data_IF_694318564565
#
_entry.id   IF_694318564565
#
_cell.length_a   1.000
_cell.length_b   1.000
_cell.length_c   1.000
_cell.angle_alpha   90.00
_cell.angle_beta   90.00
_cell.angle_gamma   90.00
#
_symmetry.space_group_name_H-M   'P 1'
#
loop_
_entity.id
_entity.type
_entity.pdbx_description
1 polymer ?
#
# COMPACT_ATOMS: atom_id res chain seq x y z
N UNK A 1 24.78 20.20 25.44
CA UNK A 1 23.35 19.33 26.50
C UNK A 1 22.30 19.29 25.43
N UNK A 2 21.92 20.01 25.13
CA UNK A 2 20.62 20.09 24.31
C UNK A 2 21.04 19.27 22.74
N UNK A 3 21.89 19.61 22.03
CA UNK A 3 22.41 18.89 21.05
C UNK A 3 23.29 17.47 21.15
N UNK A 4 23.53 17.20 22.52
CA UNK A 4 23.87 15.90 22.86
C UNK A 4 22.56 14.91 23.18
N UNK A 5 21.51 15.20 23.61
CA UNK A 5 20.20 14.78 24.10
C UNK A 5 19.78 14.95 22.56
N UNK A 6 19.67 15.82 21.58
CA UNK A 6 18.87 15.50 20.21
C UNK A 6 19.47 14.52 19.41
N UNK A 7 21.10 14.57 19.05
CA UNK A 7 21.94 13.16 18.89
C UNK A 7 21.31 11.37 19.50
N UNK A 8 21.49 11.69 20.98
CA UNK A 8 20.67 10.50 21.30
C UNK A 8 19.57 9.84 20.76
N UNK A 9 18.39 10.89 20.91
CA UNK A 9 16.93 10.76 20.49
C UNK A 9 17.30 9.88 19.32
N UNK A 10 17.73 10.85 18.00
CA UNK A 10 17.87 10.15 16.35
C UNK A 10 18.54 8.89 16.54
N UNK A 11 19.36 9.03 17.34
CA UNK A 11 20.29 7.77 17.29
C UNK A 11 19.34 6.45 17.50
N UNK A 12 18.23 6.75 18.82
CA UNK A 12 17.33 5.56 18.70
C UNK A 12 16.11 5.44 18.34
N UNK A 13 15.93 6.69 17.61
CA UNK A 13 14.95 6.48 16.60
C UNK A 13 15.09 5.89 15.38
N UNK A 14 16.85 5.77 14.77
CA UNK A 14 17.39 5.22 13.57
C UNK A 14 17.09 3.88 14.49
N UNK A 15 17.28 2.87 15.78
CA UNK A 15 18.06 2.04 15.42
C UNK A 15 16.21 1.33 16.10
N UNK A 16 15.28 1.92 16.42
CA UNK A 16 13.99 1.21 16.30
C UNK A 16 13.74 1.23 15.36
N UNK A 17 13.91 1.79 14.37
CA UNK A 17 13.22 2.12 12.91
C UNK A 17 13.95 0.54 12.32
N UNK A 18 15.43 0.33 12.32
CA UNK A 18 15.66 -0.49 11.80
C UNK A 18 14.97 -2.24 12.19
N UNK A 19 15.03 -1.84 13.95
CA UNK A 19 14.49 -3.10 14.52
C UNK A 19 12.76 -3.45 13.59
N UNK A 20 11.97 -2.34 13.79
CA UNK A 20 10.58 -2.56 13.18
C UNK A 20 10.48 -3.01 12.10
N UNK A 21 11.86 -2.46 10.61
CA UNK A 21 11.35 -2.72 9.74
C UNK A 21 11.89 -4.32 8.91
N UNK A 22 12.85 -4.59 10.40
CA UNK A 22 13.23 -5.66 9.96
C UNK A 22 12.28 -7.12 10.35
N UNK A 23 11.69 -6.71 11.19
CA UNK A 23 10.04 -7.19 11.99
C UNK A 23 9.04 -7.69 10.90
N UNK A 24 9.13 -6.32 10.20
CA UNK A 24 8.21 -6.14 9.00
C UNK A 24 8.20 -7.40 8.03
N UNK A 25 9.24 -7.46 7.54
CA UNK A 25 10.32 -7.81 6.70
C UNK A 25 10.23 -9.66 7.00
N UNK A 26 10.14 -9.42 7.78
CA UNK A 26 10.27 -11.19 8.71
C UNK A 26 8.79 -11.27 8.54
N UNK A 27 7.82 -10.77 8.66
CA UNK A 27 6.64 -11.00 9.14
C UNK A 27 5.87 -11.44 7.62
N UNK A 28 6.32 -10.21 6.78
CA UNK A 28 5.78 -10.30 5.38
C UNK A 28 6.16 -11.54 4.94
N UNK A 29 7.85 -12.29 5.08
CA UNK A 29 8.09 -13.06 4.42
C UNK A 29 8.01 -14.73 5.42
N UNK A 30 7.45 -14.81 6.35
CA UNK A 30 6.89 -15.92 7.64
C UNK A 30 6.25 -17.12 6.68
N UNK A 31 5.25 -17.20 5.89
CA UNK A 31 4.49 -17.69 5.00
C UNK A 31 3.95 -18.69 6.38
N UNK A 32 3.24 -17.63 6.80
CA UNK A 32 2.32 -18.29 8.06
C UNK A 32 0.96 -17.83 7.47
N UNK A 33 -0.24 -18.50 8.20
CA UNK A 33 -1.87 -18.34 7.83
C UNK A 33 -1.85 -17.12 8.56
N UNK A 34 -2.64 -16.11 7.94
CA UNK A 34 -2.83 -14.83 8.41
C UNK A 34 -4.04 -15.13 8.80
N UNK A 35 -3.67 -14.78 10.63
CA UNK A 35 -5.25 -15.40 11.60
C UNK A 35 -6.06 -14.39 11.35
N UNK A 36 -7.15 -15.02 11.93
CA UNK A 36 -8.45 -14.11 11.70
C UNK A 36 -9.16 -14.67 12.97
N UNK A 37 -9.93 -13.05 13.29
CA UNK A 37 -10.73 -13.55 14.42
C UNK A 37 -11.34 -14.19 14.24
N UNK A 38 -12.84 -14.73 15.33
CA UNK A 38 -13.93 -15.49 15.29
C UNK A 38 -14.81 -14.46 14.64
N UNK A 39 -15.34 -14.81 13.31
CA UNK A 39 -16.80 -14.04 12.83
C UNK A 39 -17.54 -14.10 14.03
N UNK A 40 -17.96 -12.34 13.56
CA UNK A 40 -19.33 -12.04 14.24
C UNK A 40 -20.47 -11.58 13.55
N UNK A 41 -21.29 -12.21 13.90
CA UNK A 41 -22.82 -12.12 12.69
C UNK A 41 -23.65 -10.46 13.12
N UNK A 42 -23.64 -9.83 12.15
CA UNK A 42 -24.13 -8.31 12.15
C UNK A 42 -25.65 -8.83 11.38
N UNK A 43 -26.87 -8.90 12.11
CA UNK A 43 -27.94 -8.31 11.41
C UNK A 43 -28.66 -7.26 10.69
N UNK A 44 -28.64 -7.74 9.33
CA UNK A 44 -29.04 -6.11 9.26
C UNK A 44 -30.31 -6.17 8.52
N UNK A 45 -31.00 -4.89 8.19
CA UNK A 45 -32.46 -4.88 7.49
C UNK A 45 -32.80 -5.80 6.54
N UNK A 46 -33.59 -6.21 6.34
CA UNK A 46 -33.97 -7.62 5.37
C UNK A 46 -33.79 -8.63 5.73
N UNK A 47 -33.44 -9.12 6.87
CA UNK A 47 -32.76 -10.73 7.20
C UNK A 47 -31.48 -10.94 6.49
N UNK A 48 -30.85 -10.00 5.98
CA UNK A 48 -29.40 -10.25 5.75
C UNK A 48 -28.87 -10.05 6.85
N UNK A 49 -27.36 -11.17 6.87
CA UNK A 49 -27.05 -11.42 7.63
C UNK A 49 -25.07 -10.73 7.32
N UNK A 50 -24.68 -9.77 8.07
CA UNK A 50 -23.25 -9.54 7.84
C UNK A 50 -22.12 -10.15 8.70
N UNK A 51 -21.37 -11.45 8.43
CA UNK A 51 -19.98 -11.94 8.81
C UNK A 51 -19.29 -10.86 8.58
N UNK A 52 -18.96 -10.50 10.19
CA UNK A 52 -17.27 -9.22 10.29
C UNK A 52 -16.70 -10.33 10.82
N UNK A 53 -15.20 -10.35 10.35
CA UNK A 53 -13.99 -10.65 10.47
C UNK A 53 -13.19 -9.85 11.25
N UNK A 54 -12.29 -10.10 11.87
CA UNK A 54 -11.28 -9.51 12.83
C UNK A 54 -9.63 -9.88 12.10
N UNK A 55 -9.22 -9.26 11.46
CA UNK A 55 -7.88 -9.88 10.62
C UNK A 55 -6.96 -9.26 12.07
N UNK A 56 -5.75 -10.04 12.34
CA UNK A 56 -4.49 -10.20 12.96
C UNK A 56 -3.83 -8.44 13.05
N UNK A 57 -3.11 -8.39 13.62
CA UNK A 57 -2.82 -6.92 14.00
C UNK A 57 -1.63 -6.66 13.09
N UNK A 58 -1.28 -7.50 12.64
CA UNK A 58 -0.06 -7.20 11.33
C UNK A 58 -0.51 -7.09 10.16
N UNK A 59 -2.16 -7.12 9.92
CA UNK A 59 -2.15 -7.06 8.30
C UNK A 59 -2.56 -6.03 8.10
N UNK A 60 -3.17 -4.85 9.05
CA UNK A 60 -3.83 -3.63 8.28
C UNK A 60 -3.23 -2.34 9.30
N UNK A 61 -2.26 -2.94 10.69
CA UNK A 61 -1.50 -1.86 10.94
C UNK A 61 -0.49 -1.84 10.87
N UNK A 62 0.04 -1.01 10.17
CA UNK A 62 1.62 -0.49 10.47
C UNK A 62 1.52 0.09 11.51
N UNK A 63 2.85 0.17 12.39
CA UNK A 63 3.26 0.38 13.69
C UNK A 63 2.74 2.28 14.35
N UNK A 64 2.23 2.74 12.91
CA UNK A 64 1.88 4.03 13.04
C UNK A 64 0.43 4.14 12.64
N UNK A 65 -0.65 3.17 13.04
CA UNK A 65 -1.84 3.42 12.85
C UNK A 65 -3.11 3.45 14.04
N UNK A 66 -2.91 5.32 13.53
CA UNK A 66 -4.38 5.86 14.12
C UNK A 66 -5.32 5.60 13.13
N UNK A 67 -5.60 5.06 11.81
CA UNK A 67 -6.84 4.96 11.57
C UNK A 67 -6.80 3.26 11.28
N UNK A 68 -7.77 2.39 11.75
CA UNK A 68 -8.17 1.37 10.97
C UNK A 68 -8.12 1.09 9.75
N UNK A 69 -6.95 -0.08 9.07
CA UNK A 69 -6.29 -0.18 8.39
C UNK A 69 -6.51 -0.17 6.82
N UNK A 70 -6.47 0.45 6.01
CA UNK A 70 -6.58 0.53 4.71
C UNK A 70 -6.13 -1.32 4.09
N UNK A 71 -6.55 -1.97 3.89
CA UNK A 71 -6.74 -3.25 2.98
C UNK A 71 -6.87 -2.99 1.70
N UNK A 72 -6.50 -3.81 0.95
CA UNK A 72 -7.17 -3.62 -0.68
C UNK A 72 -7.55 -5.30 -1.08
N UNK A 73 -8.56 -5.72 -1.47
CA UNK A 73 -9.06 -6.72 -1.95
C UNK A 73 -9.30 -7.28 -3.43
N UNK A 74 -8.89 -8.14 -4.09
CA UNK A 74 -9.33 -8.43 -5.21
C UNK A 74 -9.20 -9.92 -5.82
N UNK A 75 -9.86 -10.13 -6.81
CA UNK A 75 -9.65 -11.93 -7.05
C UNK A 75 -8.90 -12.28 -7.93
N UNK A 76 -8.53 -13.28 -7.67
CA UNK A 76 -7.94 -14.15 -8.67
C UNK A 76 -8.73 -15.47 -9.18
N UNK A 77 -9.34 -15.42 -10.25
CA UNK A 77 -10.50 -16.39 -10.74
C UNK A 77 -11.17 -16.68 -9.26
N UNK A 78 -11.16 -17.64 -8.73
CA UNK A 78 -12.27 -17.91 -7.42
C UNK A 78 -11.61 -17.54 -6.30
N UNK A 79 -10.04 -17.31 -6.27
CA UNK A 79 -9.65 -16.83 -4.85
C UNK A 79 -9.21 -15.60 -4.46
N UNK A 80 -9.61 -15.10 -3.40
CA UNK A 80 -9.70 -13.49 -2.74
C UNK A 80 -8.46 -13.63 -2.20
N UNK A 81 -8.39 -12.14 -2.57
CA UNK A 81 -6.77 -11.60 -2.42
C UNK A 81 -6.41 -10.41 -1.66
N UNK A 82 -5.48 -10.76 -0.75
CA UNK A 82 -6.05 -9.63 0.13
C UNK A 82 -4.02 -8.82 0.54
N UNK A 83 -4.61 -7.63 0.39
CA UNK A 83 -3.48 -6.81 0.55
C UNK A 83 -3.63 -5.54 1.76
N UNK A 84 -2.34 -5.63 2.57
CA UNK A 84 -2.50 -4.57 3.52
C UNK A 84 -1.66 -3.31 2.91
N UNK A 85 -2.19 -2.31 3.96
CA UNK A 85 -1.50 -0.87 3.12
C UNK A 85 0.10 -1.03 3.72
N UNK A 86 0.84 -2.45 4.32
CA UNK A 86 2.25 -2.29 4.61
C UNK A 86 2.47 -3.94 3.67
N UNK A 87 2.38 -4.14 2.50
CA UNK A 87 2.20 -5.04 2.18
C UNK A 87 2.23 -6.27 2.52
N UNK A 88 1.74 -6.84 3.30
CA UNK A 88 0.96 -8.28 3.77
C UNK A 88 0.24 -8.84 2.54
N UNK A 89 0.64 -9.73 2.00
CA UNK A 89 0.11 -10.39 0.94
C UNK A 89 -0.59 -11.43 1.04
N UNK A 90 -2.09 -12.17 0.88
CA UNK A 90 -2.34 -13.49 1.05
C UNK A 90 -3.39 -13.79 0.22
N UNK A 91 -3.98 -15.33 0.32
CA UNK A 91 -5.35 -15.37 -0.31
C UNK A 91 -5.48 -16.52 0.63
N UNK A 92 -7.20 -16.32 -0.21
CA UNK A 92 -7.91 -17.92 0.28
C UNK A 92 -8.59 -17.98 -0.65
N UNK A 93 -9.04 -19.63 -0.70
CA UNK A 93 -9.56 -20.45 -1.90
C UNK A 93 -10.84 -21.32 -1.31
N UNK A 94 -11.20 -20.64 -0.17
CA UNK A 94 -12.54 -21.04 0.47
C UNK A 94 -13.21 -19.75 1.40
N UNK A 95 -13.52 -18.67 0.62
CA UNK A 95 -13.69 -17.47 1.69
C UNK A 95 -15.02 -17.87 1.95
N UNK A 96 -15.83 -18.08 1.15
CA UNK A 96 -17.49 -18.42 1.01
C UNK A 96 -18.02 -19.43 2.55
N UNK A 97 -16.57 -20.89 2.68
CA UNK A 97 -16.97 -21.61 3.93
C UNK A 97 -16.20 -21.15 5.09
N UNK A 98 -14.80 -21.19 4.54
CA UNK A 98 -13.96 -20.76 6.06
C UNK A 98 -12.86 -19.84 5.58
N UNK A 99 -12.98 -18.57 5.95
CA UNK A 99 -12.08 -17.43 5.82
C UNK A 99 -10.66 -17.80 6.31
N UNK A 100 -9.81 -18.48 5.76
CA UNK A 100 -8.05 -18.48 6.01
C UNK A 100 -7.72 -18.17 4.58
N UNK A 101 -6.36 -16.89 5.27
CA UNK A 101 -5.56 -16.94 4.41
C UNK A 101 -4.21 -17.49 4.43
N UNK A 102 -3.56 -17.91 3.38
CA UNK A 102 -2.09 -18.27 3.01
C UNK A 102 -1.48 -17.03 2.63
N UNK A 103 -0.63 -16.28 3.51
CA UNK A 103 0.00 -15.93 3.00
C UNK A 103 1.30 -15.50 2.08
N UNK A 104 1.10 -15.11 0.94
CA UNK A 104 2.24 -14.84 -0.31
C UNK A 104 3.42 -13.81 -0.28
N UNK A 105 4.74 -14.38 -0.28
CA UNK A 105 5.94 -14.05 0.08
C UNK A 105 6.07 -13.02 -1.11
N UNK A 106 6.90 -11.89 -0.44
CA UNK A 106 6.66 -10.64 -1.73
C UNK A 106 7.70 -9.75 -1.15
N UNK A 107 8.27 -9.10 -1.82
CA UNK A 107 9.49 -7.83 -1.80
C UNK A 107 8.88 -6.25 -2.15
N UNK A 108 7.67 -5.82 -1.76
CA UNK A 108 7.08 -4.81 -1.33
C UNK A 108 8.22 -3.91 -0.84
N UNK A 109 8.88 -4.13 0.28
CA UNK A 109 9.48 -3.54 1.04
C UNK A 109 10.50 -2.76 0.11
N UNK A 110 11.33 -3.26 -1.28
CA UNK A 110 11.90 -2.54 -1.80
C UNK A 110 11.69 -1.27 -2.42
N UNK A 111 10.26 -1.48 -2.52
CA UNK A 111 9.60 -0.35 -3.01
C UNK A 111 8.83 0.56 -2.13
N UNK A 112 8.78 0.10 -0.64
CA UNK A 112 8.02 0.93 -0.16
C UNK A 112 8.67 0.67 1.32
N UNK A 113 9.27 1.45 2.53
CA UNK A 113 9.83 1.18 3.69
C UNK A 113 9.53 1.66 5.01
N UNK A 114 9.90 1.12 6.05
CA UNK A 114 9.37 2.26 7.05
C UNK A 114 9.41 3.57 7.29
N UNK A 115 10.76 3.89 6.87
CA UNK A 115 10.99 5.22 7.33
C UNK A 115 10.62 6.15 6.29
N UNK A 116 9.51 5.84 4.96
CA UNK A 116 8.73 6.84 4.04
C UNK A 116 7.15 6.80 4.93
N UNK A 117 6.32 5.70 5.84
CA UNK A 117 5.76 5.67 6.81
C UNK A 117 5.82 6.66 8.10
N UNK A 118 7.01 6.90 8.49
CA UNK A 118 7.48 7.65 9.31
C UNK A 118 7.39 8.99 9.07
N UNK A 119 7.28 9.67 7.78
CA UNK A 119 7.44 10.36 7.55
C UNK A 119 6.39 11.22 7.28
N UNK A 120 4.81 10.40 6.57
CA UNK A 120 3.17 10.32 7.13
C UNK A 120 2.87 9.06 6.74
N UNK A 121 1.90 8.68 7.53
CA UNK A 121 1.33 7.43 7.07
C UNK A 121 0.54 6.91 5.92
N UNK A 122 0.29 8.45 5.26
CA UNK A 122 -0.34 8.00 4.10
C UNK A 122 0.73 7.74 2.41
N UNK A 123 1.88 7.81 2.88
CA UNK A 123 2.62 7.43 1.79
C UNK A 123 2.77 5.69 2.06
N UNK A 124 1.85 4.84 1.24
CA UNK A 124 1.65 4.12 1.86
C UNK A 124 0.88 2.83 0.13
N UNK A 125 0.83 1.92 -0.17
CA UNK A 125 0.53 1.09 -1.14
C UNK A 125 -1.31 1.98 -0.74
N UNK A 126 -1.66 2.20 -2.80
CA UNK A 126 -2.79 3.04 -2.42
C UNK A 126 -3.90 2.07 -3.52
N UNK A 127 -3.80 1.37 -3.97
CA UNK A 127 -4.52 0.27 -4.41
C UNK A 127 -4.08 -1.28 -5.00
N UNK A 128 -4.93 -2.17 -5.22
CA UNK A 128 -4.47 -3.78 -5.77
C UNK A 128 -5.26 -4.39 -7.00
N UNK A 129 -4.49 -4.48 -7.86
CA UNK A 129 -5.76 -5.04 -9.12
C UNK A 129 -4.98 -6.66 -9.62
N UNK A 130 -5.84 -7.54 -9.77
CA UNK A 130 -5.38 -8.62 -10.34
C UNK A 130 -5.98 -8.97 -12.10
N UNK A 131 -5.14 -8.80 -13.04
CA UNK A 131 -5.94 -7.94 -14.58
C UNK A 131 -5.12 -9.19 -14.72
N UNK A 132 -5.42 -10.26 -16.00
CA UNK A 132 -4.62 -11.00 -17.12
C UNK A 132 -3.24 -11.89 -16.30
N UNK A 133 -3.78 -12.52 -15.11
CA UNK A 133 -3.05 -12.92 -14.38
C UNK A 133 -1.72 -12.51 -13.66
N UNK A 134 -1.76 -10.96 -13.59
CA UNK A 134 -0.76 -10.34 -13.64
C UNK A 134 -1.58 -9.40 -11.53
N UNK A 135 -0.26 -9.52 -10.83
CA UNK A 135 -0.75 -8.16 -9.87
C UNK A 135 -0.03 -6.64 -10.12
N UNK A 136 -0.99 -6.13 -9.52
CA UNK A 136 -0.74 -4.99 -10.15
C UNK A 136 -0.92 -3.64 -8.80
N UNK A 137 0.02 -3.35 -8.13
CA UNK A 137 0.48 -2.52 -6.90
C UNK A 137 0.24 -1.03 -7.15
N UNK A 138 0.16 0.28 -6.48
CA UNK A 138 -0.06 1.80 -6.72
C UNK A 138 0.56 1.96 -5.43
N UNK A 139 1.68 2.70 -5.07
CA UNK A 139 1.79 3.02 -3.93
C UNK A 139 2.63 4.76 -4.33
N UNK A 140 2.48 5.36 -2.96
CA UNK A 140 3.34 7.15 -3.18
C UNK A 140 4.84 6.17 -2.83
N UNK A 141 5.48 6.75 -3.97
CA UNK A 141 6.99 6.92 -4.25
C UNK A 141 7.71 7.62 -3.72
N UNK A 142 8.53 7.81 -2.68
CA UNK A 142 9.49 8.65 -2.67
C UNK A 142 10.74 8.57 -4.01
N UNK A 143 10.26 9.77 -5.46
CA UNK A 143 10.90 9.94 -6.54
C UNK A 143 12.81 10.47 -6.25
N UNK A 144 12.40 11.51 -5.16
CA UNK A 144 13.44 12.11 -4.48
C UNK A 144 13.48 12.70 -3.45
N UNK A 145 14.73 13.29 -2.17
CA UNK A 145 14.05 13.34 -0.70
C UNK A 145 13.02 14.57 -0.69
N UNK A 146 11.64 14.21 -0.16
CA UNK A 146 10.82 15.01 -0.01
C UNK A 146 10.08 14.83 -0.99
N UNK A 147 10.30 14.78 -2.03
CA UNK A 147 9.19 14.61 -3.55
C UNK A 147 8.86 13.51 -3.92
N UNK A 148 7.49 13.40 -3.93
CA UNK A 148 6.51 12.84 -4.18
C UNK A 148 5.54 12.17 -5.49
N UNK A 149 5.40 11.17 -5.57
CA UNK A 149 4.20 10.70 -7.16
C UNK A 149 3.68 9.60 -6.45
N UNK A 150 2.82 8.96 -7.48
CA UNK A 150 2.31 7.75 -7.56
C UNK A 150 2.72 6.77 -8.67
N UNK A 151 3.39 5.69 -8.23
CA UNK A 151 3.75 4.74 -9.34
C UNK A 151 3.39 3.38 -8.87
N UNK A 152 3.25 2.10 -10.24
CA UNK A 152 3.01 0.90 -10.12
C UNK A 152 4.43 -0.17 -10.36
N UNK A 153 4.10 -0.60 -9.36
CA UNK A 153 4.83 -2.26 -9.51
C UNK A 153 4.00 -3.58 -9.89
N UNK A 154 3.98 -3.98 -10.60
CA UNK A 154 3.62 -5.58 -11.02
C UNK A 154 4.56 -6.57 -10.91
N UNK A 155 3.91 -7.63 -11.27
CA UNK A 155 4.48 -9.68 -11.36
C UNK A 155 3.40 -10.05 -11.78
N UNK A 156 3.99 -11.12 -12.51
CA UNK A 156 3.00 -12.52 -12.55
C UNK A 156 2.32 -13.27 -11.23
N UNK A 157 1.02 -13.31 -11.48
CA UNK A 157 0.70 -14.16 -10.43
C UNK A 157 0.76 -15.42 -9.41
N UNK A 158 1.33 -15.54 -8.62
CA UNK A 158 1.81 -16.72 -7.64
C UNK A 158 1.58 -17.02 -6.35
N UNK A 159 1.17 -18.06 -6.21
CA UNK A 159 0.88 -17.79 -4.64
C UNK A 159 1.64 -18.37 -4.06
N UNK A 160 3.07 -18.59 -4.34
CA UNK A 160 4.07 -18.53 -3.02
C UNK A 160 5.04 -17.83 -2.93
N UNK A 161 5.27 -16.79 -3.89
CA UNK A 161 6.26 -15.82 -3.89
C UNK A 161 5.95 -15.05 -5.44
N UNK A 162 5.67 -13.20 -4.83
CA UNK A 162 5.51 -12.31 -5.91
C UNK A 162 7.35 -12.03 -6.39
N UNK A 163 7.75 -11.75 -6.66
CA UNK A 163 8.72 -10.66 -7.27
C UNK A 163 8.61 -9.50 -8.13
N UNK A 164 8.04 -8.60 -7.33
CA UNK A 164 7.39 -6.93 -8.29
C UNK A 164 8.74 -6.35 -8.77
N UNK A 165 8.01 -5.53 -10.00
CA UNK A 165 8.88 -4.89 -10.75
C UNK A 165 8.31 -3.48 -10.95
N UNK A 166 8.86 -2.57 -11.29
CA UNK A 166 8.44 -1.04 -11.65
C UNK A 166 7.87 -0.85 -12.91
N UNK A 167 6.60 -1.28 -12.86
CA UNK A 167 5.79 -0.61 -14.18
C UNK A 167 5.92 0.51 -14.58
N UNK A 168 5.62 1.49 -13.81
CA UNK A 168 5.64 3.11 -14.28
C UNK A 168 6.39 3.67 -13.03
N UNK A 169 7.06 4.46 -13.10
CA UNK A 169 7.67 5.79 -12.08
C UNK A 169 7.88 6.61 -12.67
N UNK A 170 7.45 8.15 -12.22
CA UNK A 170 6.93 9.34 -13.11
C UNK A 170 8.40 9.74 -12.63
N UNK A 171 9.64 10.50 -13.33
CA UNK A 171 10.55 11.61 -13.41
C UNK A 171 10.12 12.93 -12.85
N UNK A 172 8.53 13.28 -12.54
CA UNK A 172 8.09 14.23 -11.89
C UNK A 172 7.67 13.90 -10.60
N UNK A 173 7.99 14.93 -9.56
CA UNK A 173 7.25 14.48 -8.03
C UNK A 173 7.10 15.92 -7.85
N UNK A 174 5.99 15.75 -6.22
CA UNK A 174 5.50 17.19 -5.52
C UNK A 174 6.35 16.93 -4.62
N UNK A 175 7.39 18.33 -4.38
CA UNK A 175 8.10 18.07 -3.07
C UNK A 175 7.57 18.91 -2.05
N UNK A 176 7.59 18.22 -1.06
CA UNK A 176 6.76 18.18 0.42
C UNK A 176 6.75 19.81 0.88
N UNK A 177 8.06 20.51 0.92
CA UNK A 177 8.21 21.44 1.37
C UNK A 177 8.42 22.75 0.24
N UNK A 178 8.77 22.25 -0.98
CA UNK A 178 9.35 23.49 -2.01
C UNK A 178 8.47 23.26 -2.81
N UNK A 179 6.80 23.13 -3.09
CA UNK A 179 6.27 22.99 -4.32
C UNK A 179 5.66 24.68 -4.51
N UNK A 180 5.23 25.00 -6.13
CA UNK A 180 4.63 26.31 -6.32
C UNK A 180 3.52 26.49 -5.55
N UNK A 181 2.72 25.93 -5.11
CA UNK A 181 1.33 26.29 -4.11
C UNK A 181 1.58 26.41 -2.58
N UNK A 182 2.88 26.22 -2.60
CA UNK A 182 3.21 26.32 -0.77
C UNK A 182 2.32 25.47 0.21
N UNK A 183 1.13 24.55 -0.84
CA UNK A 183 0.66 23.57 0.06
C UNK A 183 0.69 21.96 -0.35
N UNK A 184 1.18 21.03 0.39
CA UNK A 184 0.94 19.40 0.24
C UNK A 184 0.41 18.96 1.35
N UNK A 185 -0.48 17.45 0.78
CA UNK A 185 -0.81 16.76 1.37
C UNK A 185 -0.73 15.40 1.12
N UNK A 186 -0.48 14.35 1.41
CA UNK A 186 0.03 13.30 0.89
C UNK A 186 -1.71 12.46 0.92
N UNK A 187 -2.54 12.86 0.82
CA UNK A 187 -3.81 11.91 0.45
C UNK A 187 -4.58 11.98 -0.40
N UNK A 188 -4.74 13.26 -1.20
CA UNK A 188 -5.46 13.08 -2.98
C UNK A 188 -3.96 13.10 -3.65
N UNK A 189 -3.09 11.90 -3.88
CA UNK A 189 -2.00 11.12 -4.48
C UNK A 189 -2.83 10.36 -5.38
N UNK A 190 -3.44 9.96 -5.60
CA UNK A 190 -4.53 9.17 -6.58
C UNK A 190 -4.44 7.80 -6.14
N UNK A 191 -3.59 6.70 -7.10
CA UNK A 191 -3.62 5.34 -6.98
C UNK A 191 -4.40 4.43 -7.15
N UNK A 192 -5.28 4.68 -8.09
CA UNK A 192 -6.85 3.98 -8.16
C UNK A 192 -5.94 2.88 -9.40
N UNK A 193 -6.33 1.87 -9.87
CA UNK A 193 -5.85 1.23 -10.86
C UNK A 193 -6.62 0.17 -11.64
N UNK A 194 -7.17 0.63 -12.92
CA UNK A 194 -8.61 -0.21 -13.42
C UNK A 194 -7.50 -0.79 -15.24
N UNK A 195 -8.17 -1.97 -14.99
CA UNK A 195 -7.71 -2.94 -16.13
C UNK A 195 -8.95 -2.22 -17.26
N UNK A 196 -8.19 -2.54 -18.51
CA UNK A 196 -9.01 -1.50 -19.63
C UNK A 196 -9.66 -2.98 -20.81
N UNK A 197 -8.31 -3.68 -21.29
CA UNK A 197 -8.16 -4.50 -22.02
C UNK A 197 -6.99 -5.53 -21.48
N UNK A 198 -6.49 -6.72 -22.41
CA UNK A 198 -5.55 -7.54 -21.72
C UNK A 198 -3.96 -7.09 -21.80
N UNK A 199 -3.89 -5.57 -22.67
CA UNK A 199 -2.45 -5.02 -22.54
C UNK A 199 -2.51 -3.70 -21.67
N UNK A 200 -3.51 -3.32 -21.53
CA UNK A 200 -3.70 -1.79 -20.73
C UNK A 200 -4.20 -2.46 -19.53
N UNK A 201 -3.64 -0.80 -18.62
CA UNK A 201 -4.32 -1.24 -17.18
C UNK A 201 -4.05 0.99 -17.26
N UNK A 202 -4.81 1.32 -16.58
CA UNK A 202 -5.25 2.66 -16.02
C UNK A 202 -5.30 3.33 -14.97
N UNK A 203 -4.12 3.85 -14.58
CA UNK A 203 -3.47 4.72 -13.09
C UNK A 203 -4.09 6.11 -12.91
N UNK A 204 -4.85 6.37 -12.11
CA UNK A 204 -5.17 7.55 -11.92
C UNK A 204 -3.89 8.05 -10.61
N UNK A 205 -3.75 9.17 -10.84
CA UNK A 205 -2.64 9.54 -10.39
C UNK A 205 -3.14 11.38 -9.77
N UNK A 206 -2.66 11.90 -8.44
CA UNK A 206 -3.10 12.60 -7.31
C UNK A 206 -1.89 14.09 -7.68
N UNK A 207 -2.43 15.24 -7.70
CA UNK A 207 -1.54 16.32 -7.36
C UNK A 207 -1.15 16.70 -5.90
N UNK A 208 -1.06 15.98 -5.32
CA UNK A 208 -0.90 16.76 -3.57
C UNK A 208 -0.73 17.43 -2.90
N UNK A 209 -2.14 18.14 -3.55
CA UNK A 209 -2.43 19.41 -3.22
C UNK A 209 -1.88 20.14 -4.13
N UNK A 210 -0.94 20.10 -5.02
CA UNK A 210 -0.25 21.49 -6.13
C UNK A 210 -1.18 21.18 -7.18
N UNK A 211 -2.21 22.14 -7.14
CA UNK A 211 -3.31 22.71 -8.07
C UNK A 211 -3.07 22.20 -8.97
N UNK A 212 -2.13 23.57 -9.73
CA UNK A 212 -1.19 23.58 -11.29
C UNK A 212 -1.07 22.33 -11.96
N UNK A 213 -0.41 21.52 -11.35
CA UNK A 213 -0.48 20.34 -12.25
C UNK A 213 -1.32 19.70 -12.48
N UNK A 214 -2.36 19.78 -11.94
CA UNK A 214 -3.47 18.79 -12.11
C UNK A 214 -4.27 19.77 -13.67
N UNK A 215 -3.76 21.41 -13.89
CA UNK A 215 -4.08 21.47 -15.12
C UNK A 215 -3.03 21.70 -15.97
N UNK A 216 -1.86 21.70 -15.80
CA UNK A 216 -0.72 21.60 -16.85
C UNK A 216 -0.81 20.09 -17.61
N UNK A 217 -0.76 20.03 -18.54
CA UNK A 217 -1.04 19.10 -19.24
C UNK A 217 -0.02 18.56 -20.09
N UNK A 218 1.25 18.61 -19.78
CA UNK A 218 2.67 18.32 -19.67
C UNK A 218 3.14 17.23 -18.40
N UNK A 219 1.88 17.61 -17.04
CA UNK A 219 2.35 16.96 -15.98
C UNK A 219 1.78 15.73 -15.96
N UNK A 220 2.12 14.76 -14.97
CA UNK A 220 1.91 13.45 -15.05
C UNK A 220 0.85 13.45 -13.63
N UNK A 221 0.84 14.20 -12.93
CA UNK A 221 0.15 14.63 -11.77
C UNK A 221 -1.34 15.54 -11.98
N UNK A 222 -2.36 14.35 -11.25
CA UNK A 222 -3.90 14.43 -11.28
C UNK A 222 -4.14 14.21 -13.15
N UNK A 223 -3.67 13.02 -13.30
CA UNK A 223 -3.98 12.51 -14.32
C UNK A 223 -4.54 11.14 -14.69
N UNK A 224 -5.03 10.75 -15.87
CA UNK A 224 -5.08 8.93 -15.99
C UNK A 224 -3.95 8.86 -16.78
N UNK A 225 -3.32 7.59 -16.56
CA UNK A 225 -1.93 7.36 -16.81
C UNK A 225 -2.67 5.92 -17.52
N UNK A 226 -2.46 5.76 -18.96
CA UNK A 226 -2.60 4.17 -19.75
C UNK A 226 -1.21 3.77 -20.01
#
# INVERSE_FOLDING_TARGET
>A
KIADQERMILGEIGRLTGVISQYEIDFRNSNKNIQIGKAKDLKLSNDKILNKFILANGFYSGIYNYLPGSGFIDFDNENLIILSSRGVLGYSNDFENQLNFKQIRNNIDKFINIKQFIKHRSFSLKDLLIHENKIYVSYSEEIKDDCWNTSIIMADMNYKSIDFKTLFSADECVHQFKNRDRVFHPHPAGGRIVGIDSDHVVLTTGPYRSRFLAQDEKSVNGKLIK
#
